data_IF_951204665003
#
_entry.id   IF_951204665003
#
_cell.length_a   1.000
_cell.length_b   1.000
_cell.length_c   1.000
_cell.angle_alpha   90.00
_cell.angle_beta   90.00
_cell.angle_gamma   90.00
#
_symmetry.space_group_name_H-M   'P 1'
#
loop_
_entity.id
_entity.type
_entity.pdbx_description
1 polymer ?
#
# COMPACT_ATOMS: atom_id res chain seq x y z
N UNK A 1 -20.14 25.09 -11.38
CA UNK A 1 -18.49 25.00 -11.81
C UNK A 1 -18.48 23.30 -12.15
N UNK A 2 -17.55 22.95 -13.19
CA UNK A 2 -17.50 21.33 -13.56
C UNK A 2 -15.82 21.77 -13.60
N UNK A 3 -15.05 20.22 -12.97
CA UNK A 3 -13.35 20.59 -13.64
C UNK A 3 -13.58 19.45 -14.21
N UNK A 4 -13.04 18.90 -15.22
CA UNK A 4 -13.04 17.54 -16.23
C UNK A 4 -11.57 17.70 -16.98
N UNK A 5 -10.64 16.37 -16.54
CA UNK A 5 -9.98 16.09 -17.58
C UNK A 5 -9.97 14.56 -18.13
N UNK A 6 -9.43 14.47 -18.83
CA UNK A 6 -9.32 12.86 -19.48
C UNK A 6 -8.49 12.52 -18.96
N UNK A 7 -7.32 12.72 -17.98
CA UNK A 7 -6.32 12.36 -17.92
C UNK A 7 -6.19 12.53 -15.97
N UNK A 8 -5.78 13.73 -16.07
CA UNK A 8 -5.45 13.99 -14.66
C UNK A 8 -5.69 15.19 -14.02
N UNK A 9 -6.35 15.50 -12.91
CA UNK A 9 -6.37 16.92 -12.22
C UNK A 9 -5.52 17.33 -11.02
N UNK A 10 -4.67 17.86 -11.39
CA UNK A 10 -3.70 18.67 -10.05
C UNK A 10 -4.27 19.06 -9.57
N UNK A 11 -4.49 19.54 -8.18
CA UNK A 11 -5.06 20.23 -6.78
C UNK A 11 -3.84 20.72 -6.13
N UNK A 12 -3.09 21.23 -6.52
CA UNK A 12 -1.75 21.73 -5.41
C UNK A 12 -2.14 23.15 -4.15
N UNK A 13 -1.34 23.07 -2.92
CA UNK A 13 -1.62 24.58 -2.15
C UNK A 13 -0.44 23.93 -1.50
N UNK A 14 0.29 25.02 -1.30
CA UNK A 14 1.49 25.63 -0.57
C UNK A 14 0.93 25.98 0.89
N UNK A 15 -0.20 25.75 1.37
CA UNK A 15 -1.20 26.54 2.48
C UNK A 15 -1.72 25.58 2.81
N UNK A 16 -3.19 25.75 2.67
CA UNK A 16 -4.34 24.65 2.99
C UNK A 16 -5.01 24.15 1.55
N UNK A 17 -5.67 23.06 2.11
CA UNK A 17 -6.44 22.81 0.95
C UNK A 17 -7.81 22.52 1.87
N UNK A 18 -8.96 23.04 1.61
CA UNK A 18 -9.99 22.76 1.69
C UNK A 18 -11.37 22.34 0.95
N UNK A 19 -12.14 21.34 1.62
CA UNK A 19 -13.48 20.96 0.87
C UNK A 19 -14.56 20.69 1.73
N UNK A 20 -15.11 21.83 1.53
CA UNK A 20 -16.80 21.53 2.39
C UNK A 20 -17.95 21.52 1.30
N UNK A 21 -18.64 21.40 1.43
CA UNK A 21 -20.29 20.68 0.67
C UNK A 21 -21.32 21.09 2.20
N UNK A 22 -22.17 21.56 1.45
CA UNK A 22 -23.78 21.88 2.72
C UNK A 22 -24.28 21.15 3.11
N UNK A 23 -24.42 20.08 2.00
CA UNK A 23 -25.17 18.84 2.26
C UNK A 23 -24.20 17.24 2.10
N UNK A 24 -23.65 16.72 0.83
CA UNK A 24 -23.05 16.00 0.66
C UNK A 24 -21.43 15.87 0.07
N UNK A 25 -20.42 15.37 0.16
CA UNK A 25 -19.51 15.56 -0.34
C UNK A 25 -19.14 13.96 -1.20
N UNK A 26 -19.25 13.70 -1.91
CA UNK A 26 -19.34 12.00 -2.65
C UNK A 26 -17.87 11.94 -3.26
N UNK A 27 -16.89 11.18 -2.93
CA UNK A 27 -15.64 10.71 -3.45
C UNK A 27 -16.16 9.41 -3.71
N UNK A 28 -15.45 9.32 -4.83
CA UNK A 28 -15.50 7.78 -5.75
C UNK A 28 -14.35 7.51 -6.82
N UNK A 29 -13.45 6.74 -6.55
CA UNK A 29 -12.50 6.54 -7.11
C UNK A 29 -12.43 5.02 -8.23
N UNK A 30 -12.08 4.84 -9.19
CA UNK A 30 -11.93 3.58 -9.52
C UNK A 30 -11.08 2.42 -9.73
N UNK A 31 -10.26 2.98 -9.02
CA UNK A 31 -8.69 1.79 -9.28
C UNK A 31 -8.57 1.61 -7.38
N UNK A 32 -7.47 2.68 -7.18
CA UNK A 32 -7.24 3.03 -5.81
C UNK A 32 -7.01 4.56 -4.92
N UNK A 33 -7.32 4.64 -4.01
CA UNK A 33 -7.30 6.14 -3.04
C UNK A 33 -6.20 5.77 -2.14
N UNK A 34 -4.84 6.89 -2.11
CA UNK A 34 -3.98 6.91 -0.87
C UNK A 34 -5.00 8.40 -0.24
N UNK A 35 -4.25 8.38 1.09
CA UNK A 35 -4.68 9.73 2.16
C UNK A 35 -3.46 9.50 2.97
N UNK A 36 -2.33 10.14 3.02
CA UNK A 36 -1.17 10.48 3.83
C UNK A 36 -1.04 11.85 4.49
N UNK A 37 -0.70 11.54 6.11
CA UNK A 37 -0.49 13.09 6.64
C UNK A 37 0.51 12.87 7.92
N UNK A 38 1.64 13.84 7.62
CA UNK A 38 2.91 13.61 8.26
C UNK A 38 2.75 14.11 9.44
N UNK A 39 2.20 14.65 9.97
CA UNK A 39 1.64 14.83 11.47
C UNK A 39 -0.11 14.35 11.94
N UNK A 40 -0.49 14.13 11.31
CA UNK A 40 -1.37 13.29 11.88
C UNK A 40 -2.84 13.51 11.37
N UNK A 41 -4.27 12.34 10.94
CA UNK A 41 -5.12 12.27 10.11
C UNK A 41 -6.62 12.39 11.27
N UNK A 42 -7.43 12.56 10.70
CA UNK A 42 -8.72 12.79 12.02
C UNK A 42 -9.96 12.52 10.92
N UNK A 43 -11.03 11.84 10.97
CA UNK A 43 -11.74 10.90 11.05
C UNK A 43 -13.23 11.23 12.06
N UNK A 44 -14.14 11.83 11.48
CA UNK A 44 -15.18 12.37 12.50
C UNK A 44 -16.63 12.32 11.82
N UNK A 45 -17.90 12.02 12.41
CA UNK A 45 -18.74 11.99 11.95
C UNK A 45 -19.73 12.49 13.73
N UNK A 46 -20.61 13.26 13.24
CA UNK A 46 -21.23 13.93 14.46
C UNK A 46 -22.39 13.16 15.10
N UNK A 47 -23.31 12.62 14.01
CA UNK A 47 -24.49 12.08 14.04
C UNK A 47 -25.46 10.91 13.57
N UNK A 48 -24.52 10.59 12.38
CA UNK A 48 -24.23 9.64 11.77
C UNK A 48 -23.49 8.57 11.97
N UNK A 49 -23.15 7.38 11.28
CA UNK A 49 -22.41 6.22 11.14
C UNK A 49 -21.24 6.44 10.52
N UNK A 50 -20.25 6.26 11.16
CA UNK A 50 -18.56 6.04 10.55
C UNK A 50 -18.85 4.42 9.89
N UNK A 51 -18.56 3.93 8.80
CA UNK A 51 -18.46 2.56 7.70
C UNK A 51 -17.15 2.71 7.35
N UNK A 52 -15.97 1.43 7.91
CA UNK A 52 -14.92 1.23 7.01
C UNK A 52 -15.28 -0.31 6.44
N UNK A 53 -15.40 -0.41 5.11
CA UNK A 53 -15.16 -1.86 4.38
C UNK A 53 -14.63 -2.20 3.63
N UNK A 54 -14.34 -3.51 3.36
CA UNK A 54 -13.37 -3.79 2.31
C UNK A 54 -14.20 -5.09 1.76
N UNK A 55 -14.83 -5.28 0.51
CA UNK A 55 -15.52 -6.78 1.00
C UNK A 55 -14.94 -7.77 -0.24
N UNK A 56 -13.47 -7.49 -0.65
CA UNK A 56 -12.77 -8.46 -1.36
C UNK A 56 -11.63 -9.12 -0.36
N UNK A 57 -10.63 -7.64 0.24
CA UNK A 57 -9.29 -8.32 0.80
C UNK A 57 -9.57 -7.83 2.34
N UNK A 58 -8.46 -7.05 2.69
CA UNK A 58 -8.46 -7.15 3.99
C UNK A 58 -8.28 -5.64 4.71
N UNK A 59 -8.80 -5.71 5.82
CA UNK A 59 -8.74 -4.05 6.90
C UNK A 59 -7.82 -4.04 7.28
N UNK A 60 -6.40 -3.95 7.19
CA UNK A 60 -5.29 -3.03 7.84
C UNK A 60 -5.12 -2.20 8.97
N UNK A 61 -5.36 -2.16 10.54
CA UNK A 61 -5.14 -1.25 11.37
C UNK A 61 -3.60 -1.29 11.65
N UNK A 62 -2.61 -0.59 11.62
CA UNK A 62 -1.42 -0.92 12.59
C UNK A 62 -1.25 1.09 12.97
N UNK A 63 -0.41 0.63 14.13
CA UNK A 63 0.13 1.68 15.12
C UNK A 63 1.16 1.05 15.77
N UNK A 64 2.43 2.72 15.57
CA UNK A 64 3.99 2.08 16.27
C UNK A 64 3.63 2.04 17.93
N UNK A 65 2.57 2.76 18.38
CA UNK A 65 2.07 2.94 20.12
C UNK A 65 1.15 1.55 20.19
N UNK A 66 -0.28 2.50 20.13
CA UNK A 66 -1.30 2.31 20.57
C UNK A 66 -2.36 2.11 19.70
N UNK A 67 -3.66 0.96 19.68
CA UNK A 67 -4.71 1.31 19.13
C UNK A 67 -5.50 1.20 20.14
N UNK A 68 -6.71 1.82 20.25
CA UNK A 68 -8.14 2.24 21.16
C UNK A 68 -8.99 2.09 21.15
N UNK A 69 -9.58 1.23 21.25
CA UNK A 69 -11.22 0.96 20.50
C UNK A 69 -12.19 0.82 21.76
N UNK A 70 -13.10 2.36 21.79
CA UNK A 70 -13.83 2.52 22.93
C UNK A 70 -15.79 2.66 22.42
N UNK A 71 -16.50 2.12 23.56
CA UNK A 71 -17.33 1.91 22.77
C UNK A 71 -18.53 2.46 24.10
N UNK A 72 -19.83 3.58 24.03
CA UNK A 72 -20.26 3.65 24.91
C UNK A 72 -21.59 2.22 25.34
N UNK A 73 -21.69 1.37 24.26
CA UNK A 73 -22.63 0.30 24.59
C UNK A 73 -22.21 -1.28 24.46
N UNK A 74 -21.79 -1.66 23.10
CA UNK A 74 -20.47 -2.48 22.43
C UNK A 74 -19.41 -2.49 21.57
N UNK A 75 -18.73 -3.27 22.32
CA UNK A 75 -17.85 -3.73 20.89
C UNK A 75 -18.00 -5.48 20.38
N UNK A 76 -18.50 -5.51 19.13
CA UNK A 76 -19.07 -6.78 18.63
C UNK A 76 -17.91 -7.28 17.66
N UNK A 77 -17.06 -8.19 18.06
CA UNK A 77 -16.04 -9.11 17.19
C UNK A 77 -16.92 -10.47 16.16
N UNK A 78 -17.14 -10.46 14.95
CA UNK A 78 -17.56 -11.90 14.55
C UNK A 78 -16.65 -12.24 13.66
N UNK A 79 -16.18 -13.38 13.65
CA UNK A 79 -15.57 -14.13 12.63
C UNK A 79 -15.20 -15.93 12.59
N UNK A 80 -15.41 -16.36 12.11
CA UNK A 80 -14.43 -17.89 12.46
C UNK A 80 -13.34 -17.80 12.69
N UNK A 81 -12.72 -17.19 13.05
CA UNK A 81 -11.58 -17.11 14.24
C UNK A 81 -11.08 -15.40 14.91
N UNK A 82 -10.91 -15.88 15.64
CA UNK A 82 -10.30 -14.57 16.65
C UNK A 82 -8.89 -15.01 16.98
N UNK A 83 -7.78 -14.40 17.17
CA UNK A 83 -6.31 -14.46 17.63
C UNK A 83 -5.90 -13.71 17.74
N UNK A 84 -5.39 -13.44 18.93
CA UNK A 84 -4.78 -12.69 20.12
C UNK A 84 -3.49 -12.38 20.56
N UNK A 85 -2.29 -12.31 20.36
CA UNK A 85 -0.69 -12.33 20.75
C UNK A 85 -0.33 -11.59 21.48
N UNK A 86 0.38 -11.55 22.50
CA UNK A 86 0.78 -10.37 23.20
C UNK A 86 2.10 -11.00 23.49
N UNK A 87 3.56 -10.23 23.51
CA UNK A 87 4.56 -10.65 23.98
C UNK A 87 5.07 -10.60 25.50
N UNK A 88 4.08 -9.45 26.22
CA UNK A 88 4.35 -9.31 27.36
C UNK A 88 3.43 -9.76 28.69
N UNK A 89 2.45 -9.13 28.00
CA UNK A 89 0.88 -9.84 28.76
C UNK A 89 -0.29 -9.39 27.81
N UNK A 90 -1.26 -10.40 28.52
CA UNK A 90 -2.69 -9.83 27.80
C UNK A 90 -3.54 -10.38 29.02
N UNK A 91 -4.65 -9.33 28.99
CA UNK A 91 -5.17 -9.19 30.11
C UNK A 91 -7.14 -8.80 29.51
N UNK A 92 -8.05 -9.38 29.99
CA UNK A 92 -9.47 -9.19 29.43
C UNK A 92 -10.24 -8.84 31.66
N UNK A 93 -10.61 -7.79 31.26
CA UNK A 93 -11.28 -7.45 32.82
C UNK A 93 -12.74 -6.89 32.47
N UNK A 94 -13.50 -7.52 33.44
CA UNK A 94 -14.74 -7.16 33.52
C UNK A 94 -15.69 -7.26 34.67
N UNK A 95 -16.37 -6.53 35.31
CA UNK A 95 -16.97 -6.32 36.62
C UNK A 95 -16.49 -7.44 38.12
N UNK A 96 -15.12 -6.59 38.17
CA UNK A 96 -14.15 -7.25 38.85
C UNK A 96 -13.74 -8.44 39.03
N UNK A 97 -14.26 -8.79 37.28
CA UNK A 97 -13.42 -10.64 37.53
C UNK A 97 -12.19 -10.09 36.34
N UNK A 98 -11.34 -11.11 35.94
CA UNK A 98 -10.51 -10.68 34.95
C UNK A 98 -9.43 -11.88 34.74
N UNK A 99 -8.88 -12.13 33.68
CA UNK A 99 -8.25 -13.09 33.22
C UNK A 99 -6.92 -12.99 32.86
N UNK A 100 -5.89 -13.05 33.17
CA UNK A 100 -4.31 -12.61 32.96
C UNK A 100 -3.33 -13.57 32.76
N UNK A 101 -2.77 -13.78 31.65
CA UNK A 101 -1.72 -14.30 31.02
C UNK A 101 -0.27 -13.74 30.96
N UNK A 102 0.54 -13.74 31.42
CA UNK A 102 2.20 -13.34 31.25
C UNK A 102 3.24 -14.45 31.61
N UNK A 103 4.88 -13.91 31.78
CA UNK A 103 5.82 -14.55 31.37
C UNK A 103 5.49 -15.66 32.99
N UNK A 104 4.99 -14.96 34.09
CA UNK A 104 4.92 -15.68 35.16
C UNK A 104 3.42 -16.89 35.67
N UNK A 105 2.85 -17.49 34.46
CA UNK A 105 1.49 -17.95 34.60
C UNK A 105 0.24 -17.32 33.71
N UNK A 106 -0.93 -18.27 34.16
CA UNK A 106 -2.00 -17.91 34.17
C UNK A 106 -2.84 -17.46 34.96
N UNK A 107 -3.43 -16.31 35.60
CA UNK A 107 -4.31 -16.19 36.58
C UNK A 107 -5.58 -15.80 36.23
N UNK A 108 -6.52 -16.51 36.51
CA UNK A 108 -7.53 -15.94 36.94
C UNK A 108 -8.55 -15.07 38.52
N UNK A 109 -9.63 -14.48 37.95
CA UNK A 109 -10.18 -14.18 39.29
C UNK A 109 -11.53 -13.21 39.15
N UNK A 110 -11.87 -13.62 40.34
CA UNK A 110 -13.29 -12.97 40.87
C UNK A 110 -13.54 -13.19 42.21
N UNK A 111 -14.74 -11.88 42.54
CA UNK A 111 -15.35 -12.14 43.56
C UNK A 111 -16.65 -13.30 43.97
N UNK A 112 -17.17 -13.41 42.66
CA UNK A 112 -18.02 -14.29 42.72
C UNK A 112 -18.09 -15.58 42.23
N UNK A 113 -18.86 -16.62 42.10
CA UNK A 113 -18.77 -17.90 41.56
C UNK A 113 -17.91 -18.13 40.44
N UNK A 114 -17.06 -19.01 40.55
CA UNK A 114 -16.45 -19.37 39.20
C UNK A 114 -17.06 -20.75 39.08
N UNK A 115 -17.32 -20.88 37.79
CA UNK A 115 -18.12 -22.32 37.03
C UNK A 115 -17.56 -22.69 35.83
N UNK A 116 -17.14 -23.84 36.06
CA UNK A 116 -16.71 -24.58 34.91
C UNK A 116 -17.41 -25.79 34.63
N UNK A 117 -17.73 -25.61 33.00
CA UNK A 117 -18.85 -26.67 32.23
C UNK A 117 -18.19 -27.67 31.67
N UNK A 118 -17.75 -28.57 31.67
CA UNK A 118 -16.53 -29.30 30.95
C UNK A 118 -16.86 -31.45 31.43
N UNK A 119 -17.05 -32.02 29.71
CA UNK A 119 -16.95 -33.45 29.76
C UNK A 119 -15.45 -34.13 30.71
N UNK A 120 -14.50 -33.08 30.63
CA UNK A 120 -13.69 -33.50 31.35
C UNK A 120 -12.40 -32.19 31.50
N UNK A 121 -11.19 -32.30 33.14
CA UNK A 121 -10.64 -31.39 32.92
C UNK A 121 -9.32 -31.91 33.02
N UNK A 122 -8.33 -31.72 32.50
CA UNK A 122 -7.00 -31.99 32.11
C UNK A 122 -5.66 -31.28 32.65
N UNK A 123 -5.07 -31.98 33.57
CA UNK A 123 -3.99 -30.96 34.35
C UNK A 123 -2.66 -31.58 33.87
N UNK A 124 -1.95 -31.57 32.92
CA UNK A 124 -0.95 -32.18 32.61
C UNK A 124 -0.22 -31.11 33.20
N UNK A 125 1.50 -31.70 33.18
CA UNK A 125 2.76 -30.51 33.46
C UNK A 125 3.02 -29.45 32.16
N UNK A 126 3.87 -28.29 32.53
CA UNK A 126 3.91 -27.49 31.85
C UNK A 126 3.78 -27.62 30.08
N UNK A 127 3.19 -26.66 29.43
CA UNK A 127 3.91 -26.40 28.05
C UNK A 127 3.61 -25.38 27.33
N UNK A 128 4.78 -24.94 26.43
CA UNK A 128 4.86 -23.41 26.20
C UNK A 128 5.19 -23.29 25.08
N UNK A 129 4.97 -22.00 23.91
CA UNK A 129 4.86 -21.61 22.81
C UNK A 129 5.43 -20.21 22.57
N UNK A 130 6.53 -19.99 22.32
CA UNK A 130 6.79 -18.55 22.11
C UNK A 130 5.82 -17.85 20.96
N UNK A 131 5.60 -16.42 21.43
CA UNK A 131 5.22 -15.47 20.83
C UNK A 131 5.71 -14.11 20.24
N UNK A 132 6.18 -14.21 18.70
CA UNK A 132 6.73 -13.28 18.58
C UNK A 132 6.07 -11.58 17.90
N UNK A 133 6.52 -10.77 18.85
CA UNK A 133 5.93 -9.42 18.75
C UNK A 133 6.04 -9.35 17.13
N UNK A 134 5.16 -8.10 16.87
CA UNK A 134 5.25 -7.80 15.05
C UNK A 134 6.11 -7.04 15.27
N UNK A 135 7.29 -6.48 14.19
CA UNK A 135 8.09 -5.55 14.43
C UNK A 135 7.46 -4.19 14.26
N UNK A 136 8.09 -2.93 15.02
CA UNK A 136 7.80 -1.74 15.00
C UNK A 136 7.40 -1.25 13.61
N UNK A 137 6.34 -0.47 13.68
CA UNK A 137 5.88 0.54 12.22
C UNK A 137 6.80 1.35 12.05
N UNK A 138 7.55 1.65 11.47
CA UNK A 138 8.85 2.69 11.20
C UNK A 138 8.11 3.74 9.90
N UNK A 139 8.38 5.37 10.80
CA UNK A 139 7.73 6.36 9.56
C UNK A 139 8.21 5.97 8.49
N UNK A 140 9.81 5.42 8.23
CA UNK A 140 10.66 4.86 6.89
C UNK A 140 9.74 4.10 6.03
N UNK A 141 8.58 3.17 6.64
CA UNK A 141 8.32 1.96 5.52
C UNK A 141 6.80 2.86 5.48
N UNK A 142 6.52 4.05 6.20
CA UNK A 142 5.08 4.85 5.64
C UNK A 142 5.14 6.06 5.10
N UNK A 143 6.31 6.78 5.00
CA UNK A 143 7.06 7.46 3.59
C UNK A 143 6.64 6.56 2.09
N UNK A 144 5.42 6.94 1.50
CA UNK A 144 5.58 6.26 0.03
C UNK A 144 6.95 6.81 -0.49
N UNK A 145 7.66 5.50 -0.75
CA UNK A 145 8.90 5.59 -1.47
C UNK A 145 8.38 5.33 -2.92
N UNK A 146 8.20 6.91 -3.45
CA UNK A 146 7.87 7.42 -4.93
C UNK A 146 8.90 5.75 -5.81
N UNK A 147 8.55 5.28 -5.92
CA UNK A 147 9.26 4.03 -6.67
C UNK A 147 8.61 3.45 -7.75
N UNK A 148 9.95 3.60 -8.68
CA UNK A 148 9.26 3.32 -9.97
C UNK A 148 9.91 2.04 -10.71
N UNK A 149 8.52 1.14 -10.86
CA UNK A 149 8.99 -0.10 -11.65
C UNK A 149 9.39 -0.18 -13.41
N UNK A 150 10.35 -0.74 -13.65
CA UNK A 150 10.64 -1.05 -14.64
C UNK A 150 10.94 -2.32 -15.30
N UNK A 151 9.78 -2.76 -15.98
CA UNK A 151 10.61 -4.04 -17.09
C UNK A 151 11.58 -4.11 -18.02
N UNK A 152 12.78 -4.64 -17.89
CA UNK A 152 13.65 -4.91 -18.86
C UNK A 152 13.58 -6.08 -20.10
N UNK A 153 13.60 -5.96 -21.35
CA UNK A 153 13.19 -6.83 -22.29
C UNK A 153 14.28 -6.62 -23.06
N UNK A 154 14.55 -7.99 -23.86
CA UNK A 154 15.66 -7.96 -25.18
C UNK A 154 15.08 -6.75 -26.06
N UNK A 155 13.78 -7.35 -26.52
CA UNK A 155 13.33 -5.97 -27.63
C UNK A 155 11.77 -5.35 -27.31
N UNK A 156 11.66 -3.71 -27.55
CA UNK A 156 10.54 -3.62 -27.26
C UNK A 156 9.29 -4.10 -27.55
N UNK A 157 9.29 -4.85 -28.48
CA UNK A 157 7.73 -5.43 -28.91
C UNK A 157 8.57 -7.36 -28.98
N UNK A 158 7.84 -7.85 -28.45
CA UNK A 158 7.81 -9.26 -28.13
C UNK A 158 8.93 -9.90 -28.01
N UNK A 159 9.83 -8.64 -27.27
CA UNK A 159 11.20 -9.78 -26.04
C UNK A 159 10.86 -10.32 -25.28
N UNK A 160 12.13 -10.93 -25.47
CA UNK A 160 12.28 -11.57 -24.00
C UNK A 160 11.97 -10.98 -22.25
N UNK A 161 11.51 -11.25 -21.51
CA UNK A 161 11.86 -10.57 -20.29
C UNK A 161 13.46 -10.95 -19.86
N UNK A 162 14.62 -10.05 -19.55
CA UNK A 162 15.60 -10.17 -19.00
C UNK A 162 15.70 -10.69 -17.21
N UNK A 163 14.87 -11.95 -16.86
CA UNK A 163 14.42 -12.07 -15.89
C UNK A 163 15.92 -12.54 -15.04
N UNK A 164 15.92 -12.38 -13.89
CA UNK A 164 17.20 -13.12 -12.76
C UNK A 164 18.62 -12.14 -13.01
N UNK A 165 18.58 -11.14 -14.44
CA UNK A 165 19.89 -10.58 -14.13
C UNK A 165 20.21 -9.84 -13.71
N UNK A 166 21.14 -9.79 -12.90
CA UNK A 166 21.89 -8.38 -12.38
C UNK A 166 21.97 -7.38 -12.85
N UNK A 167 21.85 -5.89 -12.42
CA UNK A 167 22.61 -4.80 -12.93
C UNK A 167 22.53 -4.12 -12.23
N UNK A 168 23.19 -2.66 -12.18
CA UNK A 168 24.09 -1.49 -11.87
C UNK A 168 22.34 -0.41 -12.10
N UNK A 169 22.29 0.29 -11.71
CA UNK A 169 21.77 1.21 -12.04
C UNK A 169 22.51 2.19 -11.41
N UNK A 170 22.05 3.92 -12.56
CA UNK A 170 22.37 4.78 -12.73
C UNK A 170 22.13 5.90 -12.56
N UNK A 171 21.83 7.46 -12.16
CA UNK A 171 21.61 8.65 -12.48
C UNK A 171 22.35 9.45 -12.70
N UNK A 172 22.30 10.04 -14.30
CA UNK A 172 23.35 10.27 -14.73
C UNK A 172 25.04 9.37 -14.59
N UNK A 173 25.73 10.16 -14.18
CA UNK A 173 27.67 9.99 -13.93
C UNK A 173 27.36 9.13 -12.56
N UNK A 174 26.29 9.26 -11.64
CA UNK A 174 26.13 8.60 -10.01
C UNK A 174 25.51 6.99 -10.07
N UNK A 175 26.15 6.41 -9.71
CA UNK A 175 25.51 4.77 -9.47
C UNK A 175 24.83 4.80 -7.72
N UNK A 176 23.27 4.35 -8.26
CA UNK A 176 22.72 4.82 -7.53
C UNK A 176 22.28 2.88 -6.39
N UNK A 177 22.25 2.39 -7.02
CA UNK A 177 22.21 0.83 -6.53
C UNK A 177 22.47 -0.28 -7.12
N UNK A 178 22.87 -1.52 -7.05
CA UNK A 178 22.78 -2.53 -7.49
C UNK A 178 22.38 -3.71 -7.69
N UNK A 179 21.40 -4.09 -8.28
CA UNK A 179 20.14 -5.25 -8.43
C UNK A 179 20.17 -6.98 -8.82
N UNK A 180 19.35 -7.72 -9.22
CA UNK A 180 18.30 -8.38 -10.10
C UNK A 180 16.97 -8.04 -10.30
N UNK A 181 17.33 -8.37 -11.50
CA UNK A 181 15.65 -8.19 -11.73
C UNK A 181 14.58 -9.38 -11.47
N UNK A 182 13.46 -9.40 -11.34
CA UNK A 182 12.92 -10.71 -11.16
C UNK A 182 12.48 -11.48 -12.14
N UNK A 183 11.11 -12.32 -11.95
CA UNK A 183 10.95 -13.78 -12.76
C UNK A 183 10.53 -13.32 -14.10
N UNK A 184 10.18 -11.24 -14.13
CA UNK A 184 9.43 -11.40 -15.46
C UNK A 184 10.37 -9.90 -15.90
N UNK A 185 11.45 -10.11 -15.37
CA UNK A 185 12.64 -8.87 -16.05
C UNK A 185 12.15 -7.66 -15.11
N UNK A 186 11.28 -7.51 -14.13
CA UNK A 186 11.48 -6.52 -13.14
C UNK A 186 11.96 -5.58 -12.42
N UNK A 187 12.68 -4.76 -12.05
CA UNK A 187 13.21 -3.92 -11.63
C UNK A 187 12.82 -2.69 -10.69
N UNK A 188 12.94 -2.05 -9.15
CA UNK A 188 12.56 -1.61 -8.78
C UNK A 188 13.30 -0.17 -8.54
N UNK A 189 12.97 1.36 -8.94
CA UNK A 189 13.94 1.98 -8.82
C UNK A 189 13.50 2.44 -7.47
N UNK A 190 14.19 2.28 -5.97
CA UNK A 190 13.66 2.98 -4.78
C UNK A 190 13.96 4.35 -5.19
N UNK A 191 12.89 5.43 -4.11
CA UNK A 191 13.22 7.20 -3.87
C UNK A 191 13.87 7.55 -5.30
N UNK A 192 12.81 6.88 -6.02
CA UNK A 192 12.66 7.85 -7.56
C UNK A 192 12.53 9.63 -6.99
N UNK A 193 13.30 10.26 -7.38
CA UNK A 193 13.31 11.94 -6.82
C UNK A 193 12.80 12.38 -8.80
N UNK A 194 11.35 13.35 -8.35
CA UNK A 194 10.60 14.52 -9.10
C UNK A 194 11.91 14.98 -10.08
N UNK A 195 11.90 14.67 -11.05
CA UNK A 195 12.64 15.75 -12.47
C UNK A 195 13.70 14.69 -12.78
N UNK A 196 13.90 13.23 -12.33
CA UNK A 196 14.95 12.52 -13.01
C UNK A 196 14.50 12.13 -14.30
N UNK A 197 15.09 12.38 -15.33
CA UNK A 197 14.53 12.31 -17.36
C UNK A 197 14.87 11.44 -17.52
N UNK A 198 16.22 10.39 -17.01
CA UNK A 198 16.43 9.01 -17.19
C UNK A 198 17.42 8.49 -16.17
N UNK A 199 16.81 6.95 -16.23
CA UNK A 199 17.64 6.37 -15.25
C UNK A 199 19.18 5.32 -16.40
N UNK A 200 19.92 5.07 -16.33
CA UNK A 200 20.22 4.10 -17.07
C UNK A 200 20.79 2.61 -16.00
N UNK A 201 20.37 1.44 -16.65
CA UNK A 201 20.72 0.19 -16.35
C UNK A 201 22.11 -0.51 -17.06
N UNK A 202 22.92 -0.73 -16.59
CA UNK A 202 24.21 -1.34 -17.06
C UNK A 202 23.64 -2.77 -16.27
N UNK A 203 23.58 -4.02 -17.10
CA UNK A 203 23.71 -5.35 -16.77
C UNK A 203 24.87 -6.15 -16.96
N UNK A 204 25.09 -6.99 -15.69
CA UNK A 204 26.13 -7.79 -15.97
C UNK A 204 27.42 -8.22 -17.26
N UNK A 205 26.58 -7.83 -18.45
CA UNK A 205 27.02 -8.53 -19.87
C UNK A 205 27.17 -7.11 -20.54
N UNK A 206 27.52 -6.22 -20.00
CA UNK A 206 27.74 -4.95 -20.64
C UNK A 206 27.02 -4.25 -20.90
N UNK A 207 25.69 -4.53 -21.02
CA UNK A 207 24.82 -4.09 -21.99
C UNK A 207 24.10 -2.72 -21.09
N UNK A 208 23.97 -1.76 -22.10
CA UNK A 208 23.82 -0.48 -20.94
C UNK A 208 22.09 -0.15 -21.61
N UNK A 209 21.21 -0.24 -21.10
CA UNK A 209 20.01 0.39 -21.28
C UNK A 209 19.37 1.58 -20.81
N UNK A 210 19.20 2.41 -21.43
CA UNK A 210 18.54 3.60 -20.76
C UNK A 210 16.90 3.30 -20.72
N UNK A 211 16.93 4.03 -19.58
CA UNK A 211 15.21 3.92 -19.18
C UNK A 211 14.88 5.68 -19.27
N UNK A 212 14.06 5.85 -20.32
CA UNK A 212 13.68 7.11 -20.48
C UNK A 212 12.29 7.21 -18.95
N UNK A 213 12.47 7.90 -18.16
CA UNK A 213 11.53 8.42 -17.56
C UNK A 213 10.61 9.72 -18.20
N UNK A 214 9.17 9.14 -18.83
CA UNK A 214 8.37 10.61 -19.19
C UNK A 214 7.57 10.72 -17.84
N UNK A 215 7.92 12.37 -17.73
CA UNK A 215 6.96 12.69 -16.81
C UNK A 215 6.06 13.18 -16.79
N UNK A 216 4.74 12.69 -17.65
CA UNK A 216 3.69 12.90 -18.64
C UNK A 216 3.00 12.00 -19.39
N UNK A 217 1.82 12.48 -19.77
CA UNK A 217 1.02 11.23 -20.83
C UNK A 217 1.93 11.87 -21.77
N UNK A 218 1.64 10.32 -22.46
CA UNK A 218 1.97 10.21 -24.04
C UNK A 218 1.04 11.35 -24.44
N UNK A 219 1.68 11.51 -25.71
CA UNK A 219 1.05 13.06 -26.60
C UNK A 219 -0.38 11.64 -27.38
N UNK A 220 -1.13 12.32 -28.28
CA UNK A 220 -1.69 11.95 -28.93
C UNK A 220 -1.14 11.17 -30.39
N UNK A 221 -0.50 11.81 -30.85
CA UNK A 221 0.21 11.15 -31.89
C UNK A 221 1.34 9.98 -30.91
N UNK A 222 1.66 9.81 -30.42
CA UNK A 222 2.70 8.73 -29.38
C UNK A 222 1.68 7.68 -29.18
N UNK A 223 -0.22 7.76 -28.96
CA UNK A 223 -0.82 6.98 -28.93
C UNK A 223 -1.42 6.38 -30.30
N UNK A 224 -1.41 6.90 -31.32
CA UNK A 224 -1.68 6.89 -32.31
C UNK A 224 -0.91 5.98 -33.01
N UNK A 225 0.62 6.01 -32.97
CA UNK A 225 1.60 4.95 -33.55
C UNK A 225 1.82 4.40 -33.15
N UNK A 226 1.31 4.07 -31.57
CA UNK A 226 1.49 2.83 -30.81
C UNK A 226 0.38 2.06 -30.83
N UNK A 227 -0.93 2.43 -32.00
CA UNK A 227 -2.21 1.51 -31.99
C UNK A 227 -1.55 1.30 -33.57
N UNK A 228 -0.17 1.38 -33.89
CA UNK A 228 0.20 1.07 -35.14
C UNK A 228 -0.40 2.22 -36.74
N UNK A 229 -0.96 3.08 -36.55
CA UNK A 229 -1.39 4.05 -37.37
C UNK A 229 0.32 4.78 -38.04
N UNK A 230 0.26 4.29 -39.52
CA UNK A 230 0.95 5.10 -39.95
C UNK A 230 1.24 6.11 -40.45
N UNK A 231 1.74 7.47 -40.35
CA UNK A 231 1.61 8.57 -41.01
C UNK A 231 2.27 8.28 -42.57
N UNK A 232 1.32 8.91 -43.54
CA UNK A 232 1.35 9.01 -44.77
C UNK A 232 2.50 10.37 -45.45
N UNK A 233 3.60 10.37 -45.75
CA UNK A 233 4.70 11.22 -45.90
C UNK A 233 4.70 11.34 -44.71
N UNK A 234 5.40 11.16 -43.92
CA UNK A 234 5.82 11.51 -42.62
C UNK A 234 5.02 12.75 -41.91
N UNK A 235 3.47 13.08 -42.43
CA UNK A 235 2.82 13.97 -41.31
C UNK A 235 2.04 13.53 -40.68
N UNK A 236 2.10 13.58 -39.46
CA UNK A 236 1.30 12.81 -38.28
C UNK A 236 -0.16 13.43 -37.95
N UNK A 237 -0.79 14.37 -39.02
CA UNK A 237 -1.90 14.89 -38.86
C UNK A 237 -2.96 13.57 -39.67
N UNK A 238 -1.76 12.92 -39.90
CA UNK A 238 -2.43 11.47 -41.55
C UNK A 238 -3.20 10.74 -40.45
N UNK A 239 -1.97 10.62 -38.97
CA UNK A 239 -2.71 9.59 -38.69
C UNK A 239 -4.16 9.49 -37.71
N UNK A 240 -4.23 10.94 -37.15
CA UNK A 240 -5.60 11.45 -36.91
C UNK A 240 -6.70 11.06 -37.92
N UNK A 241 -6.59 11.52 -39.02
CA UNK A 241 -7.60 11.04 -40.27
C UNK A 241 -8.09 9.58 -40.41
N UNK A 242 -6.88 8.56 -40.53
CA UNK A 242 -6.78 6.96 -40.96
C UNK A 242 -7.79 6.85 -39.50
N UNK A 243 -7.53 6.88 -38.50
CA UNK A 243 -8.46 6.33 -37.31
C UNK A 243 -9.79 6.93 -36.48
N UNK A 244 -10.15 8.03 -37.53
CA UNK A 244 -11.42 8.52 -38.17
C UNK A 244 -12.47 8.22 -38.62
N UNK A 245 -11.68 7.61 -39.70
CA UNK A 245 -12.27 7.01 -40.89
C UNK A 245 -12.43 5.91 -41.09
#
# INVERSE_FOLDING_TARGET
MVLGAQTTIDAVSSGNTQISAGRRLLIRVGDWMSAFAAKGMKLITADGKLRIEAHKEDVIVKAAKRIILEAGEEIVFRSPKVSTQASDEASINGGSSYSQWNGSGVVHGTSGVWREHATSHSLVGPDNKPVKAPDPVSFKELEQKESLAVVLRSHPDGGRPLAYEPYTLYKGAAKIADGVTDEHGQLIIANHQKGTSSYMVKLHNGHEIDVPVMEGALTDDDQLAAEGWRAIDGDPESRQRHAQG
#
